data_IF_462979560601
#
_entry.id   IF_462979560601
#
_cell.length_a   1.000
_cell.length_b   1.000
_cell.length_c   1.000
_cell.angle_alpha   90.00
_cell.angle_beta   90.00
_cell.angle_gamma   90.00
#
_symmetry.space_group_name_H-M   'P 1'
#
loop_
_entity.id
_entity.type
_entity.pdbx_description
1 polymer ?
#
# COMPACT_ATOMS: atom_id res chain seq x y z
N UNK A 1 26.21 -12.79 8.06
CA UNK A 1 25.43 -11.31 8.08
C UNK A 1 25.92 -11.13 6.43
N UNK A 2 24.63 -11.29 6.07
CA UNK A 2 24.84 -11.26 4.15
C UNK A 2 24.76 -10.02 3.47
N UNK A 3 25.92 -9.38 2.93
CA UNK A 3 26.18 -8.30 2.37
C UNK A 3 25.62 -8.25 0.99
N UNK A 4 24.37 -8.50 0.92
CA UNK A 4 23.94 -8.48 -0.39
C UNK A 4 23.43 -7.17 -1.28
N UNK A 5 23.06 -5.88 -0.21
CA UNK A 5 23.09 -4.27 -0.61
C UNK A 5 23.83 -3.44 -0.23
N UNK A 6 24.68 -2.56 -0.73
CA UNK A 6 25.18 -1.81 0.03
C UNK A 6 24.39 -0.24 0.20
N UNK A 7 23.35 0.02 -0.86
CA UNK A 7 22.43 0.87 -0.72
C UNK A 7 21.19 0.56 -1.47
N UNK A 8 20.40 1.53 -1.03
CA UNK A 8 18.72 1.29 -2.07
C UNK A 8 18.79 1.64 -3.28
N UNK A 9 19.45 1.78 -4.18
CA UNK A 9 19.77 2.01 -5.55
C UNK A 9 20.55 1.09 -5.89
N UNK A 10 20.97 -0.24 -5.13
CA UNK A 10 21.01 -1.23 -5.81
C UNK A 10 19.99 -2.55 -5.64
N UNK A 11 19.02 -1.70 -4.83
CA UNK A 11 18.07 -2.94 -4.77
C UNK A 11 16.73 -2.84 -5.96
N UNK A 12 17.10 -1.22 -6.43
CA UNK A 12 15.65 -0.87 -7.57
C UNK A 12 16.22 -1.52 -8.43
N UNK A 13 15.32 -2.14 -9.00
CA UNK A 13 15.68 -2.44 -11.28
C UNK A 13 15.62 -0.46 -11.64
N UNK A 14 16.72 -0.54 -12.01
CA UNK A 14 16.82 0.51 -12.49
C UNK A 14 16.92 0.52 -13.85
N UNK A 15 17.12 -0.20 -14.65
CA UNK A 15 16.95 -0.53 -16.30
C UNK A 15 15.75 -0.31 -16.31
N UNK A 16 14.81 -0.73 -15.88
CA UNK A 16 13.61 -0.43 -15.87
C UNK A 16 12.66 0.70 -15.33
N UNK A 17 13.35 0.93 -14.38
CA UNK A 17 12.71 1.85 -13.56
C UNK A 17 13.42 2.69 -13.07
N UNK A 18 14.06 4.16 -14.54
CA UNK A 18 15.51 4.91 -13.84
C UNK A 18 15.11 6.26 -12.74
N UNK A 19 14.37 6.36 -11.73
CA UNK A 19 13.65 6.64 -11.09
C UNK A 19 14.64 7.43 -10.52
N UNK A 20 15.93 7.81 -10.48
CA UNK A 20 16.98 8.37 -9.82
C UNK A 20 17.75 9.20 -11.00
N UNK A 21 17.43 8.94 -12.27
CA UNK A 21 17.59 9.60 -13.74
C UNK A 21 15.55 10.29 -14.46
N UNK A 22 15.60 11.16 -13.35
CA UNK A 22 13.98 11.95 -13.87
C UNK A 22 14.07 12.51 -15.22
N UNK A 23 15.08 13.01 -15.05
CA UNK A 23 15.72 14.20 -16.43
C UNK A 23 15.72 13.28 -17.69
N UNK A 24 15.85 12.10 -17.62
CA UNK A 24 16.42 11.15 -18.78
C UNK A 24 15.00 10.83 -19.27
N UNK A 25 14.98 10.56 -20.84
CA UNK A 25 13.78 10.52 -21.97
C UNK A 25 12.98 9.27 -21.39
N UNK A 26 13.52 8.14 -20.85
CA UNK A 26 13.01 6.73 -20.38
C UNK A 26 12.50 7.15 -18.63
N UNK A 27 13.30 8.48 -17.86
CA UNK A 27 12.59 8.99 -16.74
C UNK A 27 11.18 9.62 -16.60
N UNK A 28 11.38 10.46 -17.98
CA UNK A 28 10.00 11.55 -18.28
C UNK A 28 8.86 10.61 -18.80
N UNK A 29 9.26 9.48 -19.36
CA UNK A 29 8.47 8.61 -20.11
C UNK A 29 7.39 8.00 -19.24
N UNK A 30 8.05 7.16 -18.05
CA UNK A 30 7.74 6.12 -16.61
C UNK A 30 6.95 7.67 -16.39
N UNK A 31 7.45 8.60 -15.52
CA UNK A 31 7.00 9.53 -14.83
C UNK A 31 5.18 9.67 -15.38
N UNK A 32 5.47 10.00 -17.21
CA UNK A 32 4.56 10.30 -17.92
C UNK A 32 2.99 9.19 -17.95
N UNK A 33 3.76 7.96 -17.54
CA UNK A 33 2.71 6.63 -18.31
C UNK A 33 2.37 6.43 -16.51
N UNK A 34 3.21 6.52 -15.66
CA UNK A 34 2.44 6.01 -13.77
C UNK A 34 1.49 7.45 -13.46
N UNK A 35 1.74 8.58 -13.86
CA UNK A 35 0.71 9.82 -13.10
C UNK A 35 -0.53 9.47 -14.21
N UNK A 36 -0.77 9.06 -15.41
CA UNK A 36 -1.42 8.53 -16.29
C UNK A 36 -2.16 7.44 -15.40
N UNK A 37 -1.61 6.51 -15.46
CA UNK A 37 -2.60 5.17 -15.06
C UNK A 37 -3.01 5.65 -13.68
N UNK A 38 -2.21 6.72 -12.66
CA UNK A 38 -2.86 6.61 -11.60
C UNK A 38 -4.02 7.50 -11.39
N UNK A 39 -3.80 8.44 -12.19
CA UNK A 39 -4.75 9.55 -12.75
C UNK A 39 -6.06 8.69 -13.11
N UNK A 40 -6.09 7.79 -14.12
CA UNK A 40 -7.09 7.23 -14.68
C UNK A 40 -7.91 5.94 -13.58
N UNK A 41 -6.95 5.24 -13.08
CA UNK A 41 -7.09 3.77 -12.99
C UNK A 41 -7.25 3.97 -11.19
N UNK A 42 -6.84 5.27 -10.49
CA UNK A 42 -6.54 5.40 -9.36
C UNK A 42 -5.46 4.63 -8.25
N UNK A 43 -4.84 3.76 -9.28
CA UNK A 43 -3.69 3.12 -8.92
C UNK A 43 -2.17 3.16 -9.91
N UNK A 44 -1.40 2.56 -9.39
CA UNK A 44 -0.11 2.15 -10.44
C UNK A 44 0.71 0.84 -9.83
N UNK A 45 0.64 0.59 -10.66
CA UNK A 45 1.44 -1.15 -10.63
C UNK A 45 2.82 -0.62 -11.06
N UNK A 46 3.81 -1.36 -10.54
CA UNK A 46 5.44 -1.27 -10.85
C UNK A 46 5.65 -3.16 -10.60
N UNK A 47 5.47 -3.69 -11.40
CA UNK A 47 5.96 -5.29 -11.03
C UNK A 47 7.56 -5.30 -11.49
N UNK A 48 7.83 -5.89 -10.31
CA UNK A 48 9.56 -5.91 -10.21
C UNK A 48 10.14 -4.71 -10.46
N UNK A 49 9.75 -3.84 -9.12
CA UNK A 49 10.70 -2.50 -9.14
C UNK A 49 11.51 -2.85 -8.02
N UNK A 50 11.62 -4.21 -7.50
CA UNK A 50 12.27 -4.45 -6.54
C UNK A 50 13.35 -5.58 -7.40
N UNK A 51 14.41 -5.86 -7.39
CA UNK A 51 15.32 -6.73 -7.93
C UNK A 51 15.24 -8.40 -7.47
N UNK A 52 15.02 -9.33 -7.78
CA UNK A 52 14.28 -10.32 -7.35
C UNK A 52 15.65 -10.99 -5.71
N UNK A 53 16.53 -10.50 -6.28
CA UNK A 53 17.54 -11.07 -4.97
C UNK A 53 17.41 -9.89 -3.93
N UNK A 54 17.09 -8.73 -3.73
CA UNK A 54 16.97 -7.66 -3.03
C UNK A 54 15.58 -7.81 -1.88
N UNK A 55 14.36 -8.36 -2.71
CA UNK A 55 13.22 -8.34 -2.57
C UNK A 55 13.44 -10.22 -1.54
N UNK A 56 14.18 -10.83 -2.07
CA UNK A 56 13.98 -11.89 -0.68
C UNK A 56 15.21 -11.40 0.48
N UNK A 57 15.86 -10.83 0.13
CA UNK A 57 16.26 -10.00 1.45
C UNK A 57 15.71 -9.35 2.24
N UNK A 58 14.99 -8.06 1.79
CA UNK A 58 13.78 -7.67 2.16
C UNK A 58 13.07 -8.88 2.94
N UNK A 59 12.20 -9.78 2.17
CA UNK A 59 11.30 -10.57 2.70
C UNK A 59 12.17 -10.93 4.09
N UNK A 60 13.46 -11.49 4.33
CA UNK A 60 13.48 -11.78 5.05
C UNK A 60 14.18 -11.02 6.61
N UNK A 61 14.30 -9.89 6.14
CA UNK A 61 14.51 -8.93 7.01
C UNK A 61 12.93 -8.80 7.67
N UNK A 62 12.04 -8.50 6.84
CA UNK A 62 10.61 -9.06 7.55
C UNK A 62 10.30 -9.88 8.34
N UNK A 63 10.54 -10.68 7.78
CA UNK A 63 10.26 -12.14 8.46
C UNK A 63 11.06 -12.30 10.01
N UNK A 64 12.26 -11.63 9.92
CA UNK A 64 12.86 -11.58 11.08
C UNK A 64 12.56 -10.52 11.85
N UNK A 65 11.07 -10.29 11.85
CA UNK A 65 10.64 -9.32 13.18
C UNK A 65 9.28 -9.39 13.77
N UNK A 66 8.68 -10.55 12.88
CA UNK A 66 7.72 -10.68 13.11
C UNK A 66 7.13 -11.44 14.24
N UNK A 67 7.57 -11.32 15.16
CA UNK A 67 7.22 -11.93 15.94
C UNK A 67 6.94 -10.60 17.16
N UNK A 68 7.46 -9.85 16.70
CA UNK A 68 6.93 -7.91 17.48
C UNK A 68 5.83 -7.68 16.93
N UNK A 69 4.69 -8.40 15.97
CA UNK A 69 3.78 -8.05 15.15
C UNK A 69 2.75 -8.05 16.33
N UNK A 70 1.83 -6.74 15.85
CA UNK A 70 0.28 -6.19 16.93
C UNK A 70 -0.35 -6.75 16.17
N UNK A 71 -1.04 -7.66 16.63
CA UNK A 71 -2.64 -8.08 15.69
C UNK A 71 -4.01 -7.38 16.14
N UNK A 72 -4.67 -6.98 15.03
CA UNK A 72 -5.86 -6.03 15.63
C UNK A 72 -6.70 -7.17 14.79
N UNK A 73 -7.57 -7.70 15.54
CA UNK A 73 -8.64 -8.58 15.25
C UNK A 73 -9.85 -7.63 15.86
N UNK A 74 -10.66 -6.96 15.53
CA UNK A 74 -11.55 -6.32 15.29
C UNK A 74 -12.76 -5.56 13.75
N UNK A 75 -13.53 -5.25 14.13
CA UNK A 75 -14.55 -4.45 12.85
C UNK A 75 -14.84 -3.09 13.07
N UNK A 76 -14.79 -2.87 11.65
CA UNK A 76 -15.04 -1.82 11.48
C UNK A 76 -16.30 -1.17 10.14
N UNK A 77 -16.86 -0.06 10.14
CA UNK A 77 -17.55 0.63 9.07
C UNK A 77 -16.51 0.51 7.84
N UNK A 78 -17.19 0.75 6.38
CA UNK A 78 -16.37 1.21 5.12
C UNK A 78 -15.78 2.85 5.71
N UNK A 79 -15.65 3.34 6.26
CA UNK A 79 -16.24 4.99 6.39
C UNK A 79 -15.09 4.84 7.57
N UNK A 80 -14.64 4.13 8.50
CA UNK A 80 -13.91 3.93 9.69
C UNK A 80 -14.65 5.07 10.78
N UNK A 81 -15.88 5.24 10.81
CA UNK A 81 -16.30 6.32 11.97
C UNK A 81 -17.42 5.52 12.63
N UNK A 82 -17.22 5.71 14.16
CA UNK A 82 -18.32 5.42 14.93
C UNK A 82 -19.69 5.37 14.45
N UNK A 83 -20.16 4.36 14.91
CA UNK A 83 -21.98 4.02 14.84
C UNK A 83 -22.68 5.17 15.57
N UNK A 84 -23.84 5.41 14.19
CA UNK A 84 -24.57 6.28 14.57
C UNK A 84 -26.12 5.82 14.87
N UNK A 85 -26.39 5.98 16.42
CA UNK A 85 -27.22 5.25 16.91
C UNK A 85 -28.89 6.37 16.15
N UNK A 86 -28.71 7.16 15.67
CA UNK A 86 -29.93 8.19 14.72
C UNK A 86 -29.81 7.89 13.68
N UNK A 87 -29.09 6.75 12.77
CA UNK A 87 -29.24 6.11 11.84
C UNK A 87 -29.65 4.90 11.55
N UNK A 88 -31.09 5.09 10.14
CA UNK A 88 -31.47 3.52 10.25
C UNK A 88 -30.47 2.57 9.94
N UNK A 89 -30.63 1.52 10.67
CA UNK A 89 -30.20 -0.15 10.37
C UNK A 89 -29.51 -0.44 8.93
N UNK A 90 -30.48 0.12 8.12
CA UNK A 90 -30.48 -0.22 7.17
C UNK A 90 -29.14 0.87 6.16
N UNK A 91 -28.65 1.70 7.01
CA UNK A 91 -27.85 2.62 6.45
C UNK A 91 -26.32 2.02 6.16
N UNK A 92 -25.82 2.06 5.09
CA UNK A 92 -24.32 1.38 4.66
C UNK A 92 -23.43 1.71 5.37
N UNK A 93 -23.24 2.83 6.71
CA UNK A 93 -22.64 2.82 7.82
C UNK A 93 -22.31 2.19 8.86
N UNK A 94 -23.51 1.28 8.68
CA UNK A 94 -23.93 0.20 10.01
C UNK A 94 -23.40 -0.55 9.94
N UNK A 95 -23.02 -1.38 8.66
CA UNK A 95 -22.40 -2.72 8.19
C UNK A 95 -20.62 -2.73 8.87
N UNK A 96 -20.59 -3.85 9.35
CA UNK A 96 -19.38 -3.96 10.10
C UNK A 96 -18.32 -5.11 8.79
N UNK A 97 -17.46 -4.62 8.48
CA UNK A 97 -16.25 -5.48 7.83
C UNK A 97 -15.25 -5.99 9.28
N UNK A 98 -15.04 -7.22 8.83
CA UNK A 98 -14.14 -7.77 9.98
C UNK A 98 -12.62 -7.54 9.24
N UNK A 99 -11.78 -7.24 10.42
CA UNK A 99 -10.51 -6.78 10.16
C UNK A 99 -9.66 -8.07 10.53
N UNK A 100 -8.72 -8.58 10.21
CA UNK A 100 -7.14 -9.39 11.11
C UNK A 100 -6.25 -9.41 10.71
N UNK A 101 -5.63 -8.22 10.80
CA UNK A 101 -4.33 -7.38 10.16
C UNK A 101 -3.09 -7.43 11.36
N UNK A 102 -2.19 -8.07 11.31
CA UNK A 102 -0.94 -7.89 12.07
C UNK A 102 -0.45 -6.23 11.55
N UNK A 103 0.64 -6.03 12.40
CA UNK A 103 1.30 -4.55 11.79
C UNK A 103 2.54 -4.40 12.67
N UNK A 104 3.51 -4.18 12.48
CA UNK A 104 4.87 -4.36 12.83
C UNK A 104 5.21 -2.98 12.53
N UNK A 105 5.51 -1.45 13.48
CA UNK A 105 5.92 -0.70 13.59
C UNK A 105 6.95 0.08 13.09
N UNK A 106 7.29 1.00 12.20
CA UNK A 106 8.56 2.20 12.03
C UNK A 106 9.34 1.40 12.35
N UNK A 107 9.35 2.03 14.43
CA UNK A 107 10.35 1.97 15.10
C UNK A 107 11.23 0.92 14.93
N UNK A 108 9.89 -0.24 15.48
CA UNK A 108 10.79 -1.80 15.53
C UNK A 108 11.59 -2.13 13.95
N UNK A 109 11.29 -1.88 13.19
CA UNK A 109 12.54 -1.93 12.34
C UNK A 109 13.69 -1.94 12.61
N UNK A 110 15.18 -2.55 11.96
CA UNK A 110 16.40 -2.44 12.20
C UNK A 110 16.69 -1.11 11.75
N UNK A 111 17.22 -0.19 12.48
CA UNK A 111 17.77 1.15 12.05
C UNK A 111 18.69 1.52 11.15
N UNK A 112 19.38 0.21 10.93
CA UNK A 112 19.85 0.38 9.61
C UNK A 112 19.70 -0.96 8.18
N UNK A 113 18.53 -1.17 8.47
CA UNK A 113 17.70 -2.21 7.63
C UNK A 113 17.53 -1.67 6.24
N UNK A 114 17.08 -2.26 5.30
CA UNK A 114 17.34 -2.43 3.89
C UNK A 114 15.81 -1.30 3.85
N UNK A 115 14.75 -2.00 4.67
CA UNK A 115 13.52 -1.13 4.70
C UNK A 115 13.49 -0.08 4.72
N UNK A 116 14.31 0.58 5.94
CA UNK A 116 14.37 1.90 6.27
C UNK A 116 15.21 2.57 4.89
N UNK A 117 16.44 2.24 4.45
CA UNK A 117 17.26 2.52 3.61
C UNK A 117 16.42 3.18 2.19
N UNK A 118 15.53 2.15 2.05
CA UNK A 118 15.04 2.17 0.81
C UNK A 118 13.81 3.31 0.79
N UNK A 119 13.71 3.47 2.38
CA UNK A 119 11.94 4.15 2.84
C UNK A 119 12.66 5.50 2.28
N UNK A 120 13.89 5.77 3.25
CA UNK A 120 14.81 7.18 2.77
C UNK A 120 15.62 7.44 2.13
N UNK A 121 15.20 6.59 1.11
CA UNK A 121 16.16 6.70 0.00
C UNK A 121 15.41 8.07 -1.40
N UNK A 122 15.90 9.15 -1.09
CA UNK A 122 15.52 10.71 -2.10
C UNK A 122 14.83 10.10 -3.31
N UNK A 123 15.59 9.67 -4.27
CA UNK A 123 14.22 9.61 -5.73
C UNK A 123 13.59 8.45 -5.53
N UNK A 124 13.27 7.34 -4.38
CA UNK A 124 11.94 7.03 -4.53
C UNK A 124 10.78 8.18 -3.60
N UNK A 125 11.57 8.76 -3.24
CA UNK A 125 10.10 9.51 -2.41
C UNK A 125 10.01 10.54 -3.21
N UNK A 126 10.96 11.44 -4.45
CA UNK A 126 10.88 12.22 -5.30
C UNK A 126 9.94 12.00 -6.95
N UNK A 127 10.36 10.51 -6.65
CA UNK A 127 9.85 10.02 -7.57
C UNK A 127 8.02 9.93 -7.14
N UNK A 128 7.69 9.54 -6.44
CA UNK A 128 6.78 9.36 -5.33
C UNK A 128 5.53 10.35 -5.84
N UNK A 129 6.32 11.39 -4.91
CA UNK A 129 6.06 13.04 -5.31
C UNK A 129 5.35 13.61 -6.38
N UNK A 130 6.16 13.17 -7.24
CA UNK A 130 6.19 13.82 -9.33
C UNK A 130 5.13 12.88 -9.71
N UNK A 131 4.75 11.35 -9.17
CA UNK A 131 3.82 10.98 -9.91
C UNK A 131 2.68 11.15 -9.39
N UNK A 132 2.23 11.90 -8.46
CA UNK A 132 1.03 11.80 -7.06
C UNK A 132 0.99 14.12 -7.52
N UNK A 133 2.08 14.38 -8.38
CA UNK A 133 1.46 15.73 -8.68
C UNK A 133 1.74 16.98 -7.10
N UNK A 134 2.29 16.16 -6.51
CA UNK A 134 2.70 16.73 -4.72
C UNK A 134 4.11 17.47 -4.55
N UNK A 135 4.24 19.14 -4.59
CA UNK A 135 5.36 19.66 -4.52
C UNK A 135 5.31 20.83 -3.35
N UNK A 136 5.84 20.92 -1.97
CA UNK A 136 6.76 19.96 -1.88
C UNK A 136 6.05 18.61 -1.06
N UNK A 137 6.60 17.27 -1.14
CA UNK A 137 6.73 16.42 -1.02
C UNK A 137 7.18 16.05 -0.03
N UNK A 138 6.85 15.14 1.06
CA UNK A 138 7.50 15.01 2.61
C UNK A 138 7.07 13.32 2.92
N UNK A 139 8.06 12.93 3.79
CA UNK A 139 8.30 12.07 4.40
C UNK A 139 7.12 11.96 5.52
N UNK A 140 7.00 10.80 5.85
CA UNK A 140 5.74 11.09 7.16
C UNK A 140 6.82 11.13 8.36
N UNK A 141 6.57 11.84 9.33
CA UNK A 141 7.53 11.75 10.33
C UNK A 141 6.70 11.17 11.46
N UNK A 142 5.44 10.39 11.12
CA UNK A 142 4.97 9.36 12.78
C UNK A 142 6.11 8.59 12.99
N UNK A 143 6.68 8.53 13.87
CA UNK A 143 7.88 7.45 14.34
C UNK A 143 7.17 5.79 14.10
N UNK A 144 6.45 5.47 14.30
CA UNK A 144 5.24 4.40 14.63
C UNK A 144 4.65 3.70 12.70
N UNK A 145 3.70 4.90 12.13
CA UNK A 145 3.20 4.83 10.84
C UNK A 145 4.11 4.99 9.62
N UNK A 146 5.23 5.60 9.73
CA UNK A 146 6.14 5.76 8.16
C UNK A 146 6.39 4.94 7.82
N UNK A 147 6.88 3.83 7.57
CA UNK A 147 7.24 2.52 6.65
C UNK A 147 6.81 0.87 7.87
N UNK A 148 5.58 1.22 8.02
CA UNK A 148 4.89 -0.08 8.71
C UNK A 148 5.18 -1.73 8.28
N UNK A 149 5.20 -2.46 8.46
CA UNK A 149 4.74 -3.64 7.89
C UNK A 149 3.43 -4.12 8.01
N UNK A 150 2.63 -4.32 7.17
CA UNK A 150 1.32 -5.82 7.62
C UNK A 150 1.91 -6.80 7.09
N UNK A 151 0.79 -7.53 8.22
CA UNK A 151 1.70 -8.81 8.32
C UNK A 151 0.07 -9.71 8.00
N UNK A 152 0.20 -10.33 7.13
CA UNK A 152 -1.35 -11.22 6.81
C UNK A 152 -0.62 -12.65 7.28
N UNK A 153 -1.93 -13.75 8.13
CA UNK A 153 -1.56 -14.78 8.29
C UNK A 153 -2.61 -15.52 7.82
N UNK A 154 -3.34 -16.73 7.64
CA UNK A 154 -4.31 -17.72 6.80
C UNK A 154 -5.32 -17.28 8.21
N UNK A 155 -6.54 -17.06 7.23
CA UNK A 155 -7.77 -16.33 7.93
C UNK A 155 -7.30 -14.93 7.87
N UNK A 156 -6.32 -14.26 7.86
CA UNK A 156 -6.26 -12.68 7.93
C UNK A 156 -6.58 -11.81 6.61
N UNK A 157 -7.54 -10.49 6.46
CA UNK A 157 -8.72 -10.19 6.11
C UNK A 157 -8.34 -8.86 6.44
N UNK A 158 -8.12 -7.39 5.81
CA UNK A 158 -8.66 -6.38 5.73
C UNK A 158 -9.97 -6.03 4.94
N UNK A 159 -10.93 -5.47 5.99
CA UNK A 159 -12.26 -5.39 5.44
C UNK A 159 -11.98 -4.64 4.60
N UNK A 160 -13.27 -4.11 3.20
CA UNK A 160 -13.80 -3.21 2.92
C UNK A 160 -13.95 -1.59 3.42
N UNK A 161 -13.06 -0.96 2.95
CA UNK A 161 -12.70 0.27 3.60
C UNK A 161 -11.97 2.03 3.06
N UNK A 162 -12.48 2.81 3.03
CA UNK A 162 -11.45 3.61 2.64
C UNK A 162 -10.52 4.09 3.66
N UNK A 163 -9.22 4.54 3.19
CA UNK A 163 -7.98 4.98 3.74
C UNK A 163 -8.78 6.00 4.24
N UNK A 164 -7.62 6.46 5.46
CA UNK A 164 -7.92 7.46 6.11
C UNK A 164 -6.31 8.61 5.01
N UNK A 165 -5.56 8.05 4.52
CA UNK A 165 -4.09 8.39 4.39
C UNK A 165 -4.93 8.74 3.00
N UNK A 166 -4.43 10.38 2.41
CA UNK A 166 -4.75 10.33 1.24
C UNK A 166 -4.65 9.76 0.01
N UNK A 167 -3.45 9.43 0.69
CA UNK A 167 -2.73 8.41 -0.77
C UNK A 167 -1.81 6.96 0.10
N UNK A 168 -1.61 5.93 -0.69
CA UNK A 168 -0.97 4.93 -0.04
C UNK A 168 -0.32 4.14 -0.99
N UNK A 169 1.72 3.97 0.01
CA UNK A 169 2.50 3.08 -1.51
C UNK A 169 2.57 2.04 -0.27
N UNK A 170 2.03 0.65 -1.38
CA UNK A 170 2.41 -0.55 -0.85
C UNK A 170 3.71 -1.20 -1.58
N UNK A 171 4.58 -1.68 -0.71
CA UNK A 171 5.67 -2.88 -1.12
C UNK A 171 5.13 -4.27 -0.81
N UNK A 172 5.17 -4.99 -1.74
CA UNK A 172 4.60 -6.61 -1.86
C UNK A 172 6.11 -7.07 -1.47
N UNK A 173 6.23 -7.34 -0.21
CA UNK A 173 7.23 -8.51 0.00
C UNK A 173 7.20 -10.19 0.60
N UNK A 174 6.15 -10.49 0.39
CA UNK A 174 5.78 -11.95 0.12
C UNK A 174 4.61 -12.03 -0.56
N UNK A 175 4.81 -12.34 -1.63
CA UNK A 175 3.11 -12.91 -1.75
C UNK A 175 2.34 -14.59 -1.49
N UNK A 176 1.38 -14.42 -1.03
CA UNK A 176 0.89 -15.53 -0.74
C UNK A 176 0.13 -16.83 -1.63
N UNK A 177 0.24 -17.68 -0.88
CA UNK A 177 0.02 -19.08 -2.09
C UNK A 177 -1.20 -19.06 -2.50
N UNK A 178 -2.25 -18.53 -1.56
CA UNK A 178 -3.75 -18.39 -2.48
C UNK A 178 -4.02 -17.20 -1.31
N UNK A 179 -5.05 -16.73 -2.04
CA UNK A 179 -6.00 -15.39 -1.72
C UNK A 179 -5.20 -14.46 -1.33
N UNK A 180 -5.32 -13.82 -0.41
CA UNK A 180 -5.02 -12.33 -0.92
C UNK A 180 -4.58 -11.59 -1.40
N UNK A 181 -6.04 -11.26 -2.31
CA UNK A 181 -5.96 -10.46 -3.07
C UNK A 181 -6.24 -9.02 -3.08
N UNK A 182 -5.45 -7.93 -3.38
CA UNK A 182 -6.11 -6.39 -3.24
C UNK A 182 -7.40 -6.14 -3.88
N UNK A 183 -8.27 -6.00 -3.87
CA UNK A 183 -9.49 -5.38 -4.70
C UNK A 183 -9.74 -3.80 -4.10
N UNK A 184 -10.39 -3.16 -5.04
CA UNK A 184 -10.27 -1.92 -5.16
C UNK A 184 -11.33 -1.40 -5.89
N UNK A 185 -12.22 -0.13 -5.93
CA UNK A 185 -13.31 0.41 -6.54
C UNK A 185 -12.89 1.87 -6.93
N UNK A 186 -12.54 2.34 -7.99
CA UNK A 186 -11.71 3.65 -8.83
C UNK A 186 -12.68 4.79 -8.18
N UNK A 187 -12.28 5.83 -7.94
CA UNK A 187 -12.99 7.34 -8.00
C UNK A 187 -14.78 7.46 -7.63
N UNK A 188 -14.65 6.59 -6.48
CA UNK A 188 -16.00 6.25 -5.95
C UNK A 188 -15.80 7.69 -5.02
N UNK A 189 -14.88 7.82 -3.89
CA UNK A 189 -15.35 8.80 -2.93
C UNK A 189 -15.96 10.34 -3.51
N UNK A 190 -16.96 10.70 -3.03
CA UNK A 190 -17.67 11.71 -3.07
C UNK A 190 -18.69 12.10 -4.58
N UNK A 191 -19.16 10.37 -4.70
CA UNK A 191 -20.18 10.06 -5.47
C UNK A 191 -21.65 10.47 -5.34
N UNK A 192 -22.63 11.09 -6.38
CA UNK A 192 -23.54 11.18 -5.70
C UNK A 192 -24.37 9.50 -4.79
N UNK A 193 -24.27 8.95 -5.86
CA UNK A 193 -24.31 7.55 -5.26
C UNK A 193 -23.13 6.47 -4.55
N UNK A 194 -22.56 7.39 -3.63
CA UNK A 194 -21.46 6.51 -3.28
C UNK A 194 -21.66 5.38 -2.23
N UNK A 195 -22.94 5.94 -1.49
CA UNK A 195 -23.19 4.49 -0.21
C UNK A 195 -23.83 3.57 -1.06
N UNK A 196 -24.32 3.87 -2.33
CA UNK A 196 -25.37 2.36 -2.95
C UNK A 196 -24.06 2.22 -3.44
N UNK A 197 -22.88 2.42 -4.31
CA UNK A 197 -21.92 1.76 -4.20
C UNK A 197 -21.49 1.04 -3.76
N UNK A 198 -20.70 1.18 -2.30
CA UNK A 198 -20.55 0.82 -0.96
C UNK A 198 -21.27 -0.44 -0.53
N UNK A 199 -22.12 -0.05 -0.46
CA UNK A 199 -23.75 -1.10 -0.03
C UNK A 199 -24.02 -2.21 -1.33
N UNK A 200 -23.27 -1.85 -2.44
CA UNK A 200 -23.48 -2.88 -3.39
C UNK A 200 -22.23 -3.92 -2.97
N UNK A 201 -20.82 -3.34 -2.93
CA UNK A 201 -19.92 -3.83 -2.80
C UNK A 201 -19.67 -5.27 -1.86
N UNK A 202 -20.23 -4.33 -0.59
CA UNK A 202 -20.17 -5.62 0.99
C UNK A 202 -21.28 -6.70 0.93
N UNK A 203 -22.51 -6.22 -0.06
CA UNK A 203 -23.32 -7.45 -0.53
C UNK A 203 -23.09 -8.07 -1.66
N UNK A 204 -21.49 -8.10 -1.99
CA UNK A 204 -20.61 -9.12 -2.58
C UNK A 204 -21.08 -8.79 -4.68
N UNK A 205 -21.53 -7.79 -4.59
CA UNK A 205 -21.43 -7.24 -6.41
C UNK A 205 -19.93 -6.79 -6.62
N UNK A 206 -19.44 -6.98 -7.94
CA UNK A 206 -18.40 -7.07 -8.45
C UNK A 206 -18.36 -6.46 -9.30
N UNK A 207 -19.11 -5.07 -9.97
CA UNK A 207 -19.50 -4.35 -11.15
C UNK A 207 -18.45 -3.40 -10.55
N UNK A 208 -17.53 -2.83 -11.30
CA UNK A 208 -16.76 -1.87 -10.95
C UNK A 208 -15.20 -2.46 -10.47
N UNK A 209 -15.61 -3.64 -9.41
CA UNK A 209 -14.32 -3.97 -8.90
C UNK A 209 -12.83 -4.21 -9.24
N UNK A 210 -11.99 -4.14 -9.26
CA UNK A 210 -10.80 -3.69 -9.61
C UNK A 210 -10.33 -4.95 -8.65
N UNK A 211 -8.83 -5.57 -9.58
CA UNK A 211 -8.31 -6.76 -8.17
C UNK A 211 -7.21 -6.57 -9.26
N UNK A 212 -6.01 -6.44 -7.86
CA UNK A 212 -4.63 -6.74 -8.67
C UNK A 212 -3.98 -7.83 -7.91
N UNK A 213 -3.28 -8.58 -8.82
CA UNK A 213 -2.54 -9.70 -8.37
C UNK A 213 -1.49 -9.00 -7.42
N UNK A 214 -1.10 -8.89 -6.41
CA UNK A 214 0.29 -9.39 -5.53
C UNK A 214 1.41 -10.28 -6.22
N UNK A 215 1.98 -9.80 -7.14
CA UNK A 215 2.89 -10.64 -8.15
C UNK A 215 4.19 -10.13 -8.45
#
# INVERSE_FOLDING_TARGET
MSTAFPTAESMVNRTRYPIDAPESEAGIALLSACRNEFETGGLCVLPGFILPEALAALADEANGVLDDAYFCDSTHNAYLTDADSDLPAEDVTQRQEATFVGSIAYDDLPANGLLKQLYLWDPLMNFIGSVLGKKPFFRFADPLGACSINVFVDGGQHGWHFDESEFTITLMLQQPSEGGFFEYVPGIRGLDNEKEIVGGVLEGKRDGVMQLPFT
#
